data_IF_972112192925
#
_entry.id   IF_972112192925
#
_cell.length_a   1.000
_cell.length_b   1.000
_cell.length_c   1.000
_cell.angle_alpha   90.00
_cell.angle_beta   90.00
_cell.angle_gamma   90.00
#
_symmetry.space_group_name_H-M   'P 1'
#
loop_
_entity.id
_entity.type
_entity.pdbx_description
1 polymer ?
#
# COMPACT_ATOMS: atom_id res chain seq x y z
N UNK A 1 -18.37 13.09 55.83
CA UNK A 1 -18.01 13.37 57.14
C UNK A 1 -16.94 12.69 57.70
N UNK A 2 -15.68 13.11 57.64
CA UNK A 2 -14.32 11.98 58.25
C UNK A 2 -14.74 11.47 59.58
N UNK A 3 -14.37 10.17 59.85
CA UNK A 3 -15.03 8.98 60.60
C UNK A 3 -14.49 9.69 61.83
N UNK A 4 -13.14 10.50 61.73
CA UNK A 4 -12.52 10.87 62.86
C UNK A 4 -13.36 12.14 64.32
N UNK A 5 -13.97 12.74 63.03
CA UNK A 5 -15.00 13.85 63.91
C UNK A 5 -16.16 12.83 64.40
N UNK A 6 -16.98 11.82 63.89
CA UNK A 6 -17.58 11.53 64.50
C UNK A 6 -17.06 10.25 66.59
N UNK A 7 -15.64 10.09 66.13
CA UNK A 7 -15.38 9.83 67.08
C UNK A 7 -15.36 10.23 68.52
N UNK A 8 -14.31 11.83 67.97
CA UNK A 8 -14.63 12.81 68.86
C UNK A 8 -15.78 13.47 70.04
N UNK A 9 -16.88 13.57 68.78
CA UNK A 9 -18.05 14.07 69.06
C UNK A 9 -18.95 12.47 70.49
N UNK A 10 -18.59 11.09 70.05
CA UNK A 10 -18.91 10.34 70.98
C UNK A 10 -18.66 10.55 72.44
N UNK A 11 -17.08 10.67 72.22
CA UNK A 11 -16.48 10.49 73.65
C UNK A 11 -16.44 11.83 74.40
N UNK A 12 -16.95 13.19 74.13
CA UNK A 12 -17.94 14.30 74.55
C UNK A 12 -18.61 13.56 75.53
N UNK A 13 -19.43 12.82 74.88
CA UNK A 13 -20.98 12.84 76.23
C UNK A 13 -20.80 12.45 77.67
N UNK A 14 -21.24 13.46 77.98
CA UNK A 14 -21.60 13.25 79.71
C UNK A 14 -21.66 11.66 80.47
N UNK A 15 -20.70 11.11 80.47
CA UNK A 15 -21.04 9.27 81.00
C UNK A 15 -21.60 9.21 82.53
N UNK A 16 -23.27 9.19 82.68
CA UNK A 16 -23.69 8.29 83.12
C UNK A 16 -23.41 6.96 83.19
N UNK A 17 -22.52 6.07 84.07
CA UNK A 17 -22.52 4.80 83.76
C UNK A 17 -23.48 3.84 83.44
N UNK A 18 -23.81 3.48 82.27
CA UNK A 18 -25.02 2.02 81.81
C UNK A 18 -24.11 1.53 80.86
N UNK A 19 -23.16 1.29 80.37
CA UNK A 19 -22.80 0.80 79.34
C UNK A 19 -21.08 0.48 79.27
N UNK A 20 -20.76 -0.74 79.47
CA UNK A 20 -19.63 -1.62 79.59
C UNK A 20 -18.92 -1.50 78.65
N UNK A 21 -17.36 -1.06 78.29
CA UNK A 21 -16.14 -1.07 77.74
C UNK A 21 -16.61 -1.67 76.47
N UNK A 22 -16.86 -2.59 76.58
CA UNK A 22 -17.39 -4.06 75.31
C UNK A 22 -18.22 -3.57 74.55
N UNK A 23 -19.52 -3.15 75.50
CA UNK A 23 -20.62 -2.96 74.49
C UNK A 23 -20.93 -1.79 74.13
N UNK A 24 -19.91 -0.28 74.39
CA UNK A 24 -19.24 0.36 73.59
C UNK A 24 -18.56 0.60 72.65
N UNK A 25 -17.79 -0.39 72.60
CA UNK A 25 -17.08 -0.55 71.43
C UNK A 25 -17.58 -1.96 70.28
N UNK A 26 -18.85 -3.00 70.74
CA UNK A 26 -19.57 -3.48 69.96
C UNK A 26 -20.60 -2.61 69.53
N UNK A 27 -20.92 -1.64 70.31
CA UNK A 27 -21.97 -0.35 69.24
C UNK A 27 -21.44 -0.08 68.61
N UNK A 28 -20.15 1.03 68.78
CA UNK A 28 -19.30 1.57 67.39
C UNK A 28 -18.93 0.85 66.40
N UNK A 29 -18.55 -0.69 66.67
CA UNK A 29 -18.06 -1.31 65.44
C UNK A 29 -19.25 -1.35 64.92
N UNK A 30 -20.52 -1.79 65.39
CA UNK A 30 -22.00 -1.64 64.55
C UNK A 30 -22.74 -0.93 64.05
N UNK A 31 -22.13 0.46 64.36
CA UNK A 31 -22.44 1.52 63.91
C UNK A 31 -21.40 2.04 62.36
N UNK A 32 -20.45 1.49 62.61
CA UNK A 32 -19.53 1.82 61.89
C UNK A 32 -19.69 0.97 60.26
N UNK A 33 -19.58 -0.90 60.77
CA UNK A 33 -20.47 -1.18 59.89
C UNK A 33 -21.68 -1.15 58.94
N UNK A 34 -22.56 -0.72 59.99
CA UNK A 34 -24.09 -0.10 59.28
C UNK A 34 -24.03 0.79 58.22
N UNK A 35 -22.71 1.68 58.97
CA UNK A 35 -22.87 3.15 57.95
C UNK A 35 -21.73 3.17 56.67
N UNK A 36 -20.88 2.63 56.70
CA UNK A 36 -19.95 2.39 56.08
C UNK A 36 -20.01 2.01 54.87
N UNK A 37 -21.22 0.49 54.79
CA UNK A 37 -21.00 -0.66 53.70
C UNK A 37 -22.50 0.24 52.50
N UNK A 38 -23.37 1.18 53.33
CA UNK A 38 -24.27 1.52 52.04
C UNK A 38 -23.34 2.94 50.81
N UNK A 39 -22.42 3.30 51.71
CA UNK A 39 -21.25 4.31 50.62
C UNK A 39 -20.65 3.90 50.10
N UNK A 40 -19.90 2.77 50.62
CA UNK A 40 -18.85 2.16 50.09
C UNK A 40 -19.74 0.89 48.39
N UNK A 41 -20.91 0.43 48.57
CA UNK A 41 -21.56 -0.01 47.48
C UNK A 41 -22.02 1.13 46.26
N UNK A 42 -22.20 2.40 46.91
CA UNK A 42 -22.70 3.06 45.89
C UNK A 42 -21.50 3.70 44.72
N UNK A 43 -20.60 3.90 45.61
CA UNK A 43 -19.39 4.40 44.88
C UNK A 43 -18.55 3.14 44.20
N UNK A 44 -18.94 1.96 44.21
CA UNK A 44 -18.19 0.87 43.32
C UNK A 44 -19.04 1.04 42.26
N UNK A 45 -20.82 1.27 42.11
CA UNK A 45 -21.49 1.78 41.28
C UNK A 45 -21.02 2.42 40.67
N UNK A 46 -20.87 3.26 41.06
CA UNK A 46 -20.37 4.78 40.24
C UNK A 46 -18.91 4.44 39.15
N UNK A 47 -18.24 3.89 40.02
CA UNK A 47 -17.06 3.40 39.21
C UNK A 47 -17.14 2.08 38.16
N UNK A 48 -18.45 1.59 38.11
CA UNK A 48 -18.51 0.06 37.07
C UNK A 48 -19.47 0.92 36.19
N UNK A 49 -20.29 2.21 36.70
CA UNK A 49 -20.83 2.80 35.45
C UNK A 49 -19.84 3.71 34.84
N UNK A 50 -18.86 4.10 35.24
CA UNK A 50 -18.06 4.87 34.59
C UNK A 50 -16.69 3.83 33.39
N UNK A 51 -16.32 2.80 34.40
CA UNK A 51 -16.19 1.80 33.80
C UNK A 51 -16.35 1.49 32.42
N UNK A 52 -18.08 1.09 32.11
CA UNK A 52 -18.57 0.71 31.51
C UNK A 52 -19.19 1.55 30.23
N UNK A 53 -19.19 2.92 30.77
CA UNK A 53 -18.99 4.36 29.29
C UNK A 53 -17.50 4.24 29.20
N UNK A 54 -15.96 4.56 29.55
CA UNK A 54 -15.39 4.35 29.24
C UNK A 54 -14.56 2.92 28.13
N UNK A 55 -15.72 2.53 27.92
CA UNK A 55 -14.74 0.99 27.63
C UNK A 55 -15.96 1.24 26.48
N UNK A 56 -17.52 1.17 26.76
CA UNK A 56 -18.22 1.55 25.76
C UNK A 56 -17.70 2.69 24.01
N UNK A 57 -17.17 3.74 25.18
CA UNK A 57 -16.35 4.81 24.29
C UNK A 57 -15.33 4.41 23.50
N UNK A 58 -14.71 3.48 24.08
CA UNK A 58 -13.23 2.83 23.90
C UNK A 58 -13.74 2.04 23.06
N UNK A 59 -14.49 1.27 22.86
CA UNK A 59 -15.04 0.49 21.53
C UNK A 59 -15.80 0.91 20.56
N UNK A 60 -16.48 1.79 20.98
CA UNK A 60 -17.45 2.75 19.57
C UNK A 60 -16.16 3.47 18.65
N UNK A 61 -14.74 4.12 19.61
CA UNK A 61 -13.56 4.65 18.25
C UNK A 61 -12.93 3.71 17.43
N UNK A 62 -12.64 2.47 18.87
CA UNK A 62 -11.75 1.41 17.55
C UNK A 62 -12.19 0.47 16.82
N UNK A 63 -14.24 0.47 16.94
CA UNK A 63 -15.42 0.45 15.88
C UNK A 63 -15.12 1.32 14.44
N UNK A 64 -15.09 2.24 14.92
CA UNK A 64 -15.41 3.81 13.90
C UNK A 64 -14.01 3.74 13.12
N UNK A 65 -12.74 3.27 14.15
CA UNK A 65 -11.63 3.07 13.07
C UNK A 65 -11.69 1.96 12.24
N UNK A 66 -12.14 1.08 12.56
CA UNK A 66 -11.86 -0.39 11.75
C UNK A 66 -12.81 -0.25 11.19
N UNK A 67 -14.15 -0.06 11.25
CA UNK A 67 -15.11 0.21 10.19
C UNK A 67 -15.01 1.52 9.05
N UNK A 68 -14.26 2.37 9.38
CA UNK A 68 -14.41 3.61 8.11
C UNK A 68 -12.68 3.09 7.98
N UNK A 69 -11.79 2.33 7.66
CA UNK A 69 -10.27 2.00 7.65
C UNK A 69 -10.62 1.57 6.13
N UNK A 70 -11.90 0.96 5.44
CA UNK A 70 -11.89 0.77 4.10
C UNK A 70 -11.74 1.79 3.31
N UNK A 71 -10.95 2.27 2.84
CA UNK A 71 -10.74 3.06 1.51
C UNK A 71 -10.92 2.69 0.38
N UNK A 72 -11.41 3.87 -0.57
CA UNK A 72 -12.28 2.85 -1.96
C UNK A 72 -10.69 2.35 -2.38
N UNK A 73 -10.87 0.71 -3.00
CA UNK A 73 -9.84 0.46 -4.42
C UNK A 73 -10.41 0.81 -5.61
N UNK A 74 -9.20 1.04 -5.73
CA UNK A 74 -9.46 0.74 -7.55
C UNK A 74 -9.09 -0.36 -7.83
N UNK A 75 -9.37 -1.09 -8.87
CA UNK A 75 -9.61 -2.29 -9.23
C UNK A 75 -9.14 -1.92 -10.66
N UNK A 76 -8.04 -2.10 -11.31
CA UNK A 76 -7.63 -2.23 -12.90
C UNK A 76 -7.76 -3.68 -13.34
N UNK A 77 -7.92 -4.25 -14.28
CA UNK A 77 -8.32 -5.50 -14.83
C UNK A 77 -7.76 -5.24 -16.46
N UNK A 78 -7.07 -5.97 -16.92
CA UNK A 78 -6.60 -6.17 -18.23
C UNK A 78 -7.14 -7.26 -18.84
N UNK A 79 -7.37 -7.43 -20.16
CA UNK A 79 -7.99 -8.40 -21.02
C UNK A 79 -7.15 -9.10 -22.24
N UNK A 80 -7.25 -9.83 -22.78
CA UNK A 80 -5.97 -10.63 -23.38
C UNK A 80 -5.64 -9.72 -24.61
N UNK A 81 -3.97 -9.52 -24.71
CA UNK A 81 -3.54 -8.16 -25.34
C UNK A 81 -3.19 -7.05 -24.34
N UNK A 82 -4.12 -7.04 -23.97
CA UNK A 82 -4.49 -5.44 -22.89
C UNK A 82 -3.03 -5.31 -21.86
N UNK A 83 -1.98 -4.24 -22.49
CA UNK A 83 -0.80 -4.02 -22.12
C UNK A 83 -1.30 -2.89 -21.31
N UNK A 84 -1.41 -2.55 -19.71
CA UNK A 84 -0.94 -1.22 -19.30
C UNK A 84 -0.17 -0.31 -18.54
N UNK A 85 -0.24 1.05 -18.28
CA UNK A 85 1.34 1.79 -17.67
C UNK A 85 0.09 2.63 -16.60
N UNK A 86 0.00 2.39 -15.42
CA UNK A 86 -0.64 2.95 -14.09
C UNK A 86 0.57 3.77 -13.59
N UNK A 87 0.08 4.57 -13.01
CA UNK A 87 0.85 5.85 -11.90
C UNK A 87 0.05 6.13 -10.72
N UNK A 88 0.66 5.23 -9.78
CA UNK A 88 0.45 5.19 -8.32
C UNK A 88 -0.03 6.74 -7.61
N UNK A 89 -0.60 6.91 -6.82
CA UNK A 89 -0.72 8.14 -6.05
C UNK A 89 0.93 8.88 -5.01
N UNK A 90 1.95 7.95 -5.11
CA UNK A 90 3.09 7.83 -4.72
C UNK A 90 4.62 8.12 -5.62
N UNK A 91 3.93 8.10 -6.70
CA UNK A 91 4.70 7.79 -8.40
C UNK A 91 5.51 6.59 -8.61
N UNK A 92 4.97 5.71 -8.07
CA UNK A 92 5.19 4.37 -8.86
C UNK A 92 4.40 4.24 -9.99
N UNK A 93 5.57 3.66 -10.66
CA UNK A 93 5.13 2.80 -12.13
C UNK A 93 4.73 1.64 -11.88
N UNK A 94 3.75 0.97 -12.61
CA UNK A 94 3.36 -0.40 -12.61
C UNK A 94 3.14 -0.71 -14.38
N UNK A 95 3.51 -1.62 -14.84
CA UNK A 95 3.24 -2.24 -16.25
C UNK A 95 2.14 -3.26 -15.99
N UNK A 96 1.40 -3.51 -16.14
CA UNK A 96 0.44 -4.16 -15.96
C UNK A 96 0.16 -5.05 -16.66
N UNK A 97 0.62 -6.69 -17.09
CA UNK A 97 0.43 -7.19 -18.25
C UNK A 97 -0.81 -7.97 -18.31
N UNK A 98 -1.27 -8.55 -19.32
CA UNK A 98 -2.27 -9.04 -20.07
C UNK A 98 -2.93 -9.99 -19.27
N UNK A 99 -4.28 -10.23 -18.74
CA UNK A 99 -5.32 -10.94 -17.95
C UNK A 99 -4.89 -10.79 -16.54
N UNK A 100 -4.28 -9.70 -16.26
CA UNK A 100 -4.22 -9.10 -14.59
C UNK A 100 -5.06 -8.58 -14.64
N UNK A 101 -5.46 -8.59 -12.75
CA UNK A 101 -6.26 -7.77 -12.22
C UNK A 101 -5.14 -6.95 -10.55
N UNK A 102 -4.96 -5.66 -11.06
CA UNK A 102 -4.53 -4.81 -9.45
C UNK A 102 -5.51 -4.33 -8.59
N UNK A 103 -4.88 -4.06 -7.55
CA UNK A 103 -6.11 -3.50 -6.81
C UNK A 103 -5.28 -2.61 -5.80
N UNK A 104 -5.71 -1.31 -5.56
CA UNK A 104 -4.43 -0.78 -5.12
C UNK A 104 -6.08 0.42 -4.56
N UNK A 105 -5.54 1.74 -3.58
CA UNK A 105 -6.02 2.60 -3.19
C UNK A 105 -5.97 3.81 -3.79
N UNK A 106 -6.60 4.65 -3.97
CA UNK A 106 -6.80 6.44 -4.43
C UNK A 106 -5.41 6.87 -4.33
N UNK A 107 -5.19 7.02 -2.79
CA UNK A 107 -4.37 7.17 -1.97
C UNK A 107 -3.52 6.58 -0.81
N UNK A 108 -2.39 6.07 -0.58
CA UNK A 108 -1.64 4.98 0.35
C UNK A 108 -2.19 5.69 1.63
N UNK A 109 -1.91 4.90 2.50
CA UNK A 109 -2.25 4.62 4.00
C UNK A 109 -0.55 5.52 4.43
N UNK A 110 -0.55 6.33 5.88
CA UNK A 110 0.34 7.02 5.65
C UNK A 110 1.67 6.38 6.33
N UNK A 111 1.35 4.85 6.72
CA UNK A 111 2.12 3.92 7.39
C UNK A 111 3.00 3.27 6.18
N UNK A 112 2.05 2.65 5.45
CA UNK A 112 2.37 1.85 4.26
C UNK A 112 1.66 1.85 2.94
N UNK A 113 2.40 1.60 2.02
CA UNK A 113 1.33 1.12 0.57
C UNK A 113 1.38 -0.05 -0.11
N UNK A 114 0.22 -0.32 0.54
CA UNK A 114 -0.23 -1.63 0.30
C UNK A 114 -1.10 -2.05 -1.17
N UNK A 115 -0.57 -2.77 -2.56
CA UNK A 115 -1.43 -3.24 -3.70
C UNK A 115 -2.01 -4.52 -3.62
N UNK A 116 -2.70 -5.18 -3.88
CA UNK A 116 -2.75 -6.66 -4.20
C UNK A 116 -3.22 -6.99 -5.86
N UNK A 117 -2.10 -7.98 -6.13
CA UNK A 117 -1.82 -8.61 -7.41
C UNK A 117 -2.37 -9.97 -7.78
N UNK A 118 -3.30 -9.82 -8.88
CA UNK A 118 -3.25 -11.75 -9.57
C UNK A 118 -2.94 -11.40 -11.05
N UNK A 119 -1.75 -12.24 -11.08
CA UNK A 119 -1.65 -11.95 -12.59
C UNK A 119 0.04 -11.16 -13.27
N UNK A 120 0.39 -10.69 -13.77
CA UNK A 120 1.54 -10.32 -13.55
C UNK A 120 1.97 -8.64 -14.14
N UNK A 121 2.69 -8.24 -12.97
CA UNK A 121 3.33 -6.55 -13.54
C UNK A 121 4.82 -6.24 -13.12
N UNK A 122 5.07 -5.92 -13.61
CA UNK A 122 6.31 -5.33 -13.43
C UNK A 122 6.42 -3.62 -12.48
N UNK A 123 7.20 -3.54 -11.41
CA UNK A 123 7.19 -2.51 -11.05
C UNK A 123 8.34 -1.66 -10.82
N UNK A 124 8.35 -0.29 -10.94
CA UNK A 124 9.12 0.55 -10.72
C UNK A 124 8.88 1.51 -9.47
N UNK A 125 9.07 0.93 -7.87
CA UNK A 125 8.76 1.84 -6.61
C UNK A 125 9.07 2.77 -6.33
N UNK A 126 8.63 3.96 -6.36
CA UNK A 126 8.87 5.00 -5.94
C UNK A 126 9.71 4.84 -4.30
N UNK A 127 10.90 5.38 -4.79
CA UNK A 127 11.65 5.35 -3.27
C UNK A 127 10.96 5.95 -1.57
N UNK A 128 11.15 5.48 -0.84
CA UNK A 128 10.51 5.48 0.46
C UNK A 128 10.91 4.74 1.32
N UNK A 129 11.46 4.73 2.43
CA UNK A 129 12.14 4.33 3.10
C UNK A 129 11.61 4.31 4.75
N UNK A 130 10.50 5.08 4.70
CA UNK A 130 9.43 5.31 5.84
C UNK A 130 8.24 4.57 5.59
N UNK A 131 7.67 4.30 4.51
CA UNK A 131 6.79 3.90 4.62
C UNK A 131 7.03 2.54 3.04
N UNK A 132 6.83 1.12 3.95
CA UNK A 132 7.21 0.23 2.55
C UNK A 132 6.07 0.10 1.56
N UNK A 133 6.52 -0.67 0.36
CA UNK A 133 5.47 -1.11 -0.66
C UNK A 133 5.50 -2.64 -0.84
N UNK A 134 3.99 -3.15 -0.37
CA UNK A 134 3.76 -4.36 -0.20
C UNK A 134 2.55 -4.58 -1.46
N UNK A 135 2.97 -5.62 -1.80
CA UNK A 135 2.37 -6.35 -3.19
C UNK A 135 2.08 -7.78 -2.23
N UNK A 136 0.71 -8.03 -2.39
CA UNK A 136 -0.21 -9.15 -2.04
C UNK A 136 -0.65 -9.98 -3.02
N UNK A 137 0.49 -10.76 -3.16
CA UNK A 137 -0.12 -11.86 -4.55
C UNK A 137 -0.51 -13.29 -4.16
N UNK A 138 -1.47 -13.60 -3.74
CA UNK A 138 -2.21 -15.05 -3.17
C UNK A 138 -1.96 -15.31 -1.83
N UNK A 139 -0.61 -16.07 -1.36
CA UNK A 139 -0.35 -16.29 -0.22
C UNK A 139 1.41 -15.68 -0.01
N UNK A 140 1.92 -15.41 -1.05
CA UNK A 140 2.99 -14.42 -1.12
C UNK A 140 2.73 -12.82 -0.75
N UNK A 141 3.32 -12.25 0.02
CA UNK A 141 4.00 -10.93 0.17
C UNK A 141 5.27 -10.42 -0.14
N UNK A 142 5.48 -9.29 -1.23
CA UNK A 142 6.31 -8.65 -1.63
C UNK A 142 6.63 -7.38 -0.78
N UNK A 143 7.75 -6.78 -0.21
CA UNK A 143 7.99 -6.19 0.40
C UNK A 143 9.46 -5.42 0.08
N UNK A 144 9.07 -3.89 -0.18
CA UNK A 144 10.12 -3.14 -1.14
C UNK A 144 10.07 -1.69 -0.32
N UNK A 145 11.29 -0.85 -0.31
CA UNK A 145 11.61 0.96 -0.18
C UNK A 145 11.87 1.45 -1.01
N UNK A 146 11.70 1.00 -2.62
CA UNK A 146 11.98 1.47 -3.85
C UNK A 146 12.99 1.07 -4.60
N UNK A 147 12.51 -0.05 -5.44
CA UNK A 147 12.92 -0.96 -6.42
C UNK A 147 12.38 -0.72 -7.53
N UNK A 148 13.11 -1.52 -8.39
CA UNK A 148 12.43 -2.44 -9.80
C UNK A 148 12.86 -3.73 -10.45
N UNK A 149 11.35 -4.63 -10.13
CA UNK A 149 11.06 -6.01 -10.39
C UNK A 149 9.62 -6.34 -10.40
N UNK A 150 9.66 -7.70 -11.27
CA UNK A 150 8.13 -8.40 -11.53
C UNK A 150 8.34 -9.06 -11.26
N UNK A 151 6.50 -9.19 -10.95
CA UNK A 151 5.70 -10.55 -10.02
C UNK A 151 5.47 -11.18 -11.05
N UNK A 152 5.26 -12.07 -11.13
CA UNK A 152 4.31 -13.30 -11.88
C UNK A 152 3.74 -14.00 -11.45
N UNK A 153 2.37 -14.05 -11.04
CA UNK A 153 1.08 -14.82 -10.50
C UNK A 153 -0.05 -15.48 -10.82
N UNK A 154 0.32 -15.70 -12.40
CA UNK A 154 -0.84 -16.87 -13.42
C UNK A 154 -1.24 -17.65 -12.76
N UNK A 155 -0.35 -18.44 -12.00
CA UNK A 155 -0.64 -20.23 -12.30
C UNK A 155 -0.16 -20.70 -10.68
N UNK A 156 0.31 -22.07 -10.76
CA UNK A 156 0.90 -22.81 -9.59
C UNK A 156 2.09 -22.69 -8.99
N UNK A 157 2.90 -21.79 -9.76
CA UNK A 157 4.19 -21.26 -8.79
C UNK A 157 4.54 -19.88 -9.51
N UNK A 158 4.40 -18.89 -8.17
CA UNK A 158 4.70 -17.60 -8.07
C UNK A 158 6.18 -17.01 -7.94
N UNK A 159 6.37 -16.09 -8.99
CA UNK A 159 7.42 -15.32 -9.27
C UNK A 159 8.13 -14.61 -9.39
N UNK A 160 9.01 -13.87 -8.25
CA UNK A 160 9.47 -12.32 -8.35
C UNK A 160 11.21 -12.49 -8.50
N UNK A 161 11.09 -11.70 -9.40
CA UNK A 161 12.50 -10.92 -10.19
C UNK A 161 12.67 -10.05 -10.10
N UNK A 162 14.27 -9.84 -9.33
CA UNK A 162 14.63 -8.58 -9.08
C UNK A 162 15.49 -7.78 -10.33
N UNK A 163 15.55 -6.61 -10.96
CA UNK A 163 15.92 -5.45 -11.61
C UNK A 163 16.98 -4.74 -10.41
N UNK A 164 16.71 -3.96 -9.20
CA UNK A 164 17.02 -3.32 -9.02
C UNK A 164 16.82 -3.36 -7.49
N UNK A 165 17.96 -2.72 -6.40
CA UNK A 165 17.61 -2.89 -5.13
C UNK A 165 17.23 -4.25 -4.24
N UNK A 166 16.63 -4.00 -3.43
CA UNK A 166 16.14 -5.31 -2.28
C UNK A 166 15.25 -5.58 -2.14
N UNK A 167 14.59 -7.16 -2.28
CA UNK A 167 13.31 -7.43 -3.04
C UNK A 167 12.91 -8.45 -1.34
N UNK A 168 12.21 -8.21 -0.09
CA UNK A 168 11.94 -9.58 0.43
C UNK A 168 10.90 -10.19 0.23
N UNK A 169 10.63 -11.20 -0.23
CA UNK A 169 9.22 -12.61 -0.40
C UNK A 169 9.59 -13.09 0.48
N UNK A 170 7.92 -13.44 1.25
CA UNK A 170 7.92 -14.25 2.17
C UNK A 170 6.49 -14.43 2.06
N UNK A 171 6.42 -16.09 2.47
CA UNK A 171 5.24 -16.69 2.44
C UNK A 171 4.80 -16.43 4.18
N UNK A 172 3.75 -17.62 4.45
CA UNK A 172 3.65 -18.31 5.54
C UNK A 172 5.12 -18.94 6.41
N UNK A 173 5.61 -19.76 5.39
CA UNK A 173 6.53 -20.58 6.49
C UNK A 173 7.74 -20.16 6.20
N UNK A 174 8.41 -19.10 5.24
CA UNK A 174 9.57 -18.54 5.27
C UNK A 174 9.73 -17.30 4.58
N UNK A 175 10.88 -16.70 4.78
CA UNK A 175 10.69 -15.15 3.99
C UNK A 175 12.42 -15.35 3.06
N UNK A 176 13.05 -14.84 2.31
CA UNK A 176 14.14 -14.46 1.44
C UNK A 176 14.44 -13.39 0.88
N UNK A 177 15.60 -12.86 0.89
CA UNK A 177 16.03 -11.02 0.01
C UNK A 177 16.33 -11.69 -1.16
N UNK A 178 15.93 -10.47 -2.17
CA UNK A 178 16.32 -11.06 -3.37
C UNK A 178 16.89 -9.64 -3.25
N UNK A 179 17.96 -9.84 -4.47
CA UNK A 179 19.00 -8.48 -5.09
C UNK A 179 18.80 -8.88 -6.74
N UNK A 180 19.41 -8.23 -7.07
CA UNK A 180 19.58 -7.90 -9.12
C UNK A 180 20.45 -9.20 -8.97
N UNK A 181 19.82 -10.14 -10.21
CA UNK A 181 20.50 -10.97 -10.64
C UNK A 181 20.07 -12.57 -10.13
N UNK A 182 18.51 -12.42 -8.75
CA UNK A 182 17.97 -13.16 -8.15
C UNK A 182 16.54 -13.29 -7.98
N UNK A 183 15.94 -14.46 -8.12
CA UNK A 183 14.48 -14.23 -8.11
C UNK A 183 14.44 -15.56 -7.25
N UNK A 184 12.74 -15.41 -6.83
CA UNK A 184 11.84 -16.03 -5.55
C UNK A 184 10.65 -16.95 -6.42
N UNK A 185 11.26 -18.40 -6.10
CA UNK A 185 10.36 -19.21 -6.27
C UNK A 185 9.04 -19.73 -5.62
N UNK A 186 7.60 -19.45 -5.76
CA UNK A 186 6.95 -19.60 -4.38
C UNK A 186 6.20 -20.83 -4.89
N UNK A 187 6.17 -22.05 -3.90
CA UNK A 187 5.68 -23.48 -4.32
C UNK A 187 4.53 -23.50 -3.34
N UNK A 188 3.09 -23.71 -4.06
CA UNK A 188 1.93 -23.74 -2.82
C UNK A 188 2.09 -24.72 -1.78
N UNK A 189 1.73 -26.04 -2.52
CA UNK A 189 1.76 -27.12 -1.74
C UNK A 189 2.95 -27.28 -0.79
N UNK A 190 4.05 -26.38 -0.77
CA UNK A 190 4.81 -26.48 0.88
C UNK A 190 4.48 -25.51 1.04
N UNK A 191 3.93 -24.26 0.66
CA UNK A 191 3.48 -22.94 1.10
C UNK A 191 5.30 -22.33 1.53
N UNK A 192 6.07 -22.28 0.27
CA UNK A 192 7.54 -21.95 0.73
C UNK A 192 8.08 -21.09 -0.57
N UNK A 193 9.15 -20.59 -0.33
CA UNK A 193 9.52 -19.47 -0.81
C UNK A 193 11.30 -19.75 -1.03
N UNK A 194 11.67 -20.15 -2.37
CA UNK A 194 13.02 -20.66 -3.04
C UNK A 194 13.82 -19.56 -3.91
N UNK A 195 14.82 -18.86 -2.89
CA UNK A 195 15.65 -18.51 -3.71
C UNK A 195 16.61 -18.83 -4.93
N UNK A 196 16.26 -18.18 -6.13
CA UNK A 196 17.15 -19.07 -7.46
C UNK A 196 17.91 -17.76 -8.03
N UNK A 197 19.52 -17.65 -8.87
CA UNK A 197 19.88 -17.75 -9.68
C UNK A 197 19.06 -16.99 -11.07
N UNK A 198 18.63 -15.37 -11.39
CA UNK A 198 17.99 -15.74 -12.68
C UNK A 198 18.84 -14.55 -13.76
N UNK A 199 18.62 -14.70 -14.51
CA UNK A 199 19.53 -13.28 -15.73
C UNK A 199 18.35 -12.97 -16.27
N UNK A 200 17.04 -13.03 -15.91
CA UNK A 200 15.91 -12.45 -16.54
C UNK A 200 15.58 -11.03 -15.60
N UNK A 201 16.01 -9.55 -15.72
CA UNK A 201 16.02 -8.77 -14.82
C UNK A 201 14.62 -8.10 -15.89
N UNK A 202 13.91 -7.63 -16.67
CA UNK A 202 12.65 -7.47 -16.72
C UNK A 202 11.90 -7.99 -18.18
N UNK A 203 10.41 -8.27 -17.97
CA UNK A 203 9.99 -9.38 -18.39
C UNK A 203 9.98 -8.45 -20.41
N UNK A 204 10.11 -9.18 -20.88
CA UNK A 204 9.95 -8.79 -22.26
C UNK A 204 8.75 -7.83 -23.06
N UNK A 205 7.69 -8.48 -22.01
CA UNK A 205 6.24 -7.93 -22.86
C UNK A 205 5.78 -6.48 -22.28
N UNK A 206 6.92 -5.87 -21.22
CA UNK A 206 6.82 -4.49 -21.07
C UNK A 206 7.20 -3.53 -22.26
N UNK A 207 8.18 -3.96 -23.06
CA UNK A 207 8.51 -3.37 -24.06
C UNK A 207 7.41 -3.09 -25.33
N UNK A 208 6.39 -3.67 -24.83
CA UNK A 208 5.36 -3.49 -25.27
C UNK A 208 4.77 -1.73 -25.35
N UNK A 209 4.71 -0.98 -24.22
CA UNK A 209 4.28 -0.09 -24.14
C UNK A 209 5.67 0.64 -23.59
N UNK A 210 5.73 1.60 -24.37
CA UNK A 210 6.92 2.85 -24.05
C UNK A 210 6.31 4.15 -23.23
N UNK A 211 7.26 4.47 -22.04
CA UNK A 211 6.98 5.63 -21.78
C UNK A 211 7.50 6.68 -21.95
N UNK A 212 6.58 7.68 -22.27
CA UNK A 212 7.13 8.81 -23.33
C UNK A 212 6.47 9.72 -22.73
N UNK A 213 6.44 9.98 -21.69
CA UNK A 213 5.86 11.43 -21.02
C UNK A 213 6.76 12.40 -20.75
N UNK A 214 6.80 13.57 -21.35
CA UNK A 214 7.59 14.91 -21.22
C UNK A 214 8.57 14.75 -22.05
N UNK A 215 8.81 13.34 -22.80
CA UNK A 215 9.90 13.09 -23.83
C UNK A 215 9.99 14.40 -25.15
N UNK A 216 11.30 14.76 -25.74
CA UNK A 216 10.80 15.63 -27.03
C UNK A 216 10.80 14.43 -28.14
N UNK A 217 10.30 14.87 -28.80
CA UNK A 217 10.29 13.88 -30.43
C UNK A 217 11.32 13.17 -30.69
N UNK A 218 12.73 14.12 -30.25
CA UNK A 218 13.76 13.32 -30.86
C UNK A 218 14.16 11.95 -29.57
N UNK A 219 13.50 12.56 -28.61
CA UNK A 219 14.30 11.53 -27.68
C UNK A 219 13.25 10.60 -27.67
N UNK A 220 11.94 10.58 -27.97
CA UNK A 220 11.13 9.25 -28.76
C UNK A 220 11.70 8.83 -29.56
N UNK A 221 11.71 9.31 -30.81
CA UNK A 221 12.07 8.85 -31.70
C UNK A 221 13.81 8.08 -31.84
N UNK A 222 14.93 8.44 -30.85
CA UNK A 222 15.98 7.65 -30.49
C UNK A 222 15.41 6.34 -29.67
N UNK A 223 14.81 5.75 -28.88
CA UNK A 223 14.12 5.01 -28.41
C UNK A 223 13.55 4.43 -29.18
N UNK A 224 12.69 4.48 -30.08
CA UNK A 224 11.98 3.75 -31.12
C UNK A 224 13.07 3.51 -32.49
N UNK A 225 14.21 3.78 -32.40
CA UNK A 225 15.36 3.08 -33.38
C UNK A 225 16.18 2.22 -33.02
N UNK A 226 15.85 1.91 -31.29
CA UNK A 226 16.21 0.25 -30.81
C UNK A 226 15.81 -0.77 -31.51
N UNK A 227 14.82 -0.41 -31.87
CA UNK A 227 13.98 -1.80 -32.52
C UNK A 227 13.34 -1.77 -33.77
N UNK A 228 13.49 -0.73 -34.04
CA UNK A 228 12.73 -0.12 -36.02
C UNK A 228 13.81 0.51 -36.75
N UNK A 229 13.95 -0.15 -37.80
CA UNK A 229 14.88 0.58 -38.86
C UNK A 229 14.35 2.09 -39.36
N UNK A 230 14.11 3.16 -38.92
CA UNK A 230 14.16 3.79 -40.36
C UNK A 230 14.95 5.48 -39.99
N UNK A 231 14.53 6.68 -41.08
CA UNK A 231 14.98 7.84 -40.49
C UNK A 231 13.77 8.75 -40.58
N UNK A 232 14.22 10.20 -39.89
CA UNK A 232 13.80 11.08 -39.65
C UNK A 232 13.75 12.03 -40.24
N UNK A 233 13.54 13.01 -41.29
CA UNK A 233 14.18 14.40 -41.20
C UNK A 233 12.86 15.45 -41.07
N UNK A 234 13.03 16.37 -40.53
CA UNK A 234 12.50 17.74 -39.80
C UNK A 234 12.09 18.82 -40.70
N UNK A 235 11.45 19.44 -41.39
CA UNK A 235 11.12 20.56 -42.11
C UNK A 235 11.79 21.50 -41.30
N UNK A 236 11.56 21.75 -39.96
CA UNK A 236 12.43 22.70 -39.05
C UNK A 236 12.37 22.31 -37.70
N UNK A 237 13.81 23.06 -37.34
CA UNK A 237 14.69 22.41 -36.30
C UNK A 237 13.68 22.73 -34.57
N UNK A 238 12.44 23.63 -34.98
CA UNK A 238 11.55 23.55 -33.31
C UNK A 238 10.65 22.08 -33.35
N UNK A 239 10.40 21.56 -34.30
CA UNK A 239 9.91 19.92 -34.32
C UNK A 239 10.19 18.82 -33.49
N UNK A 240 11.83 19.39 -33.50
CA UNK A 240 12.56 18.47 -32.37
C UNK A 240 12.07 18.49 -30.98
N UNK A 241 12.17 19.35 -30.42
CA UNK A 241 11.74 19.66 -29.71
C UNK A 241 10.58 19.69 -28.75
N UNK A 242 9.77 19.28 -29.75
CA UNK A 242 8.17 18.82 -28.99
C UNK A 242 7.91 17.62 -28.19
N UNK A 243 7.19 18.11 -27.04
CA UNK A 243 6.93 17.39 -26.12
C UNK A 243 5.58 16.37 -26.64
N UNK A 244 6.45 14.74 -26.00
CA UNK A 244 5.10 13.46 -26.09
C UNK A 244 4.90 13.81 -24.64
N UNK A 245 3.88 13.19 -24.75
CA UNK A 245 2.86 13.40 -23.37
C UNK A 245 2.20 11.82 -23.12
N UNK A 246 2.27 10.66 -22.44
CA UNK A 246 1.38 9.11 -22.33
C UNK A 246 2.62 8.52 -22.53
N UNK A 247 1.83 7.07 -23.39
CA UNK A 247 2.36 6.48 -23.25
C UNK A 247 2.37 6.04 -24.51
N UNK A 248 3.01 4.89 -26.09
CA UNK A 248 2.93 4.79 -27.52
C UNK A 248 3.17 3.40 -27.13
N UNK A 249 2.04 2.76 -27.56
CA UNK A 249 2.20 0.86 -27.75
C UNK A 249 3.12 1.06 -29.09
N UNK A 250 4.15 0.30 -28.88
CA UNK A 250 5.54 -0.49 -29.62
C UNK A 250 5.00 -1.46 -30.80
N UNK A 251 3.65 -2.51 -30.40
CA UNK A 251 4.17 -3.69 -30.88
C UNK A 251 2.98 -3.71 -32.71
N UNK A 252 2.46 -2.31 -32.14
CA UNK A 252 2.93 -2.16 -34.27
C UNK A 252 3.34 -1.63 -34.93
N UNK A 253 3.19 -1.34 -36.12
CA UNK A 253 4.17 -1.05 -37.30
C UNK A 253 5.00 -0.07 -37.11
N UNK A 254 6.11 0.97 -37.83
CA UNK A 254 6.62 1.88 -37.54
C UNK A 254 5.37 3.33 -38.16
N UNK A 255 5.03 2.53 -39.23
CA UNK A 255 4.11 3.65 -39.79
C UNK A 255 3.23 4.36 -38.79
N UNK A 256 2.13 3.53 -38.46
CA UNK A 256 1.29 3.82 -37.98
C UNK A 256 1.26 4.37 -36.28
N UNK A 257 2.95 3.82 -36.09
CA UNK A 257 3.18 4.87 -34.14
C UNK A 257 3.70 5.96 -34.48
N UNK A 258 4.29 5.90 -36.04
CA UNK A 258 4.23 7.65 -36.45
C UNK A 258 3.32 8.88 -36.79
N UNK A 259 2.21 7.57 -37.21
CA UNK A 259 1.15 8.29 -37.35
C UNK A 259 0.21 8.30 -35.89
N UNK A 260 0.53 8.03 -35.09
CA UNK A 260 0.21 8.43 -33.47
C UNK A 260 1.02 9.54 -32.78
N UNK A 261 2.39 9.19 -33.16
CA UNK A 261 2.58 10.83 -32.72
C UNK A 261 2.45 11.92 -34.00
N UNK A 262 2.03 12.07 -34.66
CA UNK A 262 1.58 13.04 -35.64
C UNK A 262 0.59 13.33 -35.13
N UNK A 263 -0.37 12.58 -34.93
CA UNK A 263 -1.64 12.71 -34.33
C UNK A 263 -1.63 13.67 -33.26
N UNK A 264 -1.16 13.29 -32.15
CA UNK A 264 -0.70 13.34 -30.99
C UNK A 264 0.13 15.31 -31.20
N UNK A 265 0.86 15.39 -31.76
CA UNK A 265 1.70 16.36 -31.80
C UNK A 265 1.03 17.36 -32.58
N UNK A 266 0.16 17.48 -33.49
CA UNK A 266 -0.73 18.32 -34.62
C UNK A 266 0.44 18.10 -35.56
N UNK A 267 1.10 17.41 -35.93
CA UNK A 267 2.32 17.57 -37.42
C UNK A 267 1.88 16.34 -37.95
N UNK A 268 2.56 16.66 -39.69
CA UNK A 268 2.35 15.86 -40.72
C UNK A 268 3.31 15.18 -40.42
N UNK A 269 3.53 13.28 -40.88
CA UNK A 269 4.55 12.81 -40.96
C UNK A 269 4.56 11.65 -42.08
N UNK A 270 5.12 12.18 -43.10
CA UNK A 270 4.79 11.52 -44.84
C UNK A 270 6.01 10.61 -44.89
N UNK A 271 5.86 9.85 -46.12
CA UNK A 271 7.09 9.01 -46.44
C UNK A 271 7.57 9.68 -47.32
N UNK A 272 9.11 9.97 -47.19
CA UNK A 272 10.13 9.83 -48.75
C UNK A 272 10.24 9.45 -49.49
N UNK A 273 10.34 7.86 -48.48
CA UNK A 273 11.45 7.26 -49.44
C UNK A 273 11.66 5.88 -48.53
N UNK A 274 11.96 4.78 -48.84
CA UNK A 274 12.25 3.68 -48.03
C UNK A 274 12.58 3.53 -46.63
N UNK A 275 11.55 3.39 -45.63
CA UNK A 275 12.34 3.95 -44.76
C UNK A 275 12.53 5.29 -44.25
N UNK A 276 12.17 6.52 -44.95
CA UNK A 276 12.29 7.80 -44.59
C UNK A 276 11.33 8.88 -44.35
N UNK A 277 10.82 9.05 -43.64
CA UNK A 277 9.81 10.22 -42.83
C UNK A 277 9.71 11.27 -43.52
N UNK A 278 9.23 12.48 -43.29
CA UNK A 278 9.65 14.37 -43.62
C UNK A 278 8.95 14.36 -42.13
N UNK A 279 8.82 15.36 -40.76
CA UNK A 279 8.03 15.58 -40.37
C UNK A 279 7.96 17.65 -40.60
N UNK A 280 6.74 17.75 -40.54
CA UNK A 280 6.70 18.74 -41.03
C UNK A 280 4.77 19.54 -40.40
N UNK A 281 4.97 20.66 -40.14
CA UNK A 281 3.19 21.27 -39.80
C UNK A 281 2.51 20.41 -41.05
#
# INVERSE_FOLDING_TARGET
MKSYRLREEWDELPQKGLFSEEAKLRMWTNILRATSNRRRRNYQRVIAACAVLFLSIAAYHTFLAFAFSKKPEIITQTFPQDIRLLRLSDGTRVWVNENTQIEYPEHFAANERIVKLKGEAFFEVARDTTRPFIISSGDIKTTVLGTSFNVKAYGKIAEVNVRTGKVKVESTQNAVFLERGYAALFFPKENRVKKHKTTELEPQWKKALLDVDGLTLVAVIEKLKSDHVFKLEYASEDLKQLQIKGTLDTRQGISEILQTIAFALEVKIKPIGENKFLVSK
#
